data_IF_422510062049
#
_entry.id   IF_422510062049
#
_cell.length_a   1.000
_cell.length_b   1.000
_cell.length_c   1.000
_cell.angle_alpha   90.00
_cell.angle_beta   90.00
_cell.angle_gamma   90.00
#
_symmetry.space_group_name_H-M   'P 1'
#
loop_
_entity.id
_entity.type
_entity.pdbx_description
1 polymer ?
#
# COMPACT_ATOMS: atom_id res chain seq x y z
N UNK A 1 -8.44 10.76 -10.66
CA UNK A 1 -7.25 11.10 -11.25
C UNK A 1 -6.37 10.36 -12.13
N UNK A 2 -6.06 10.42 -13.32
CA UNK A 2 -5.77 9.71 -13.98
C UNK A 2 -4.30 9.25 -13.48
N UNK A 3 -3.35 9.96 -12.77
CA UNK A 3 -2.11 9.70 -12.26
C UNK A 3 -1.80 8.71 -10.92
N UNK A 4 -3.07 8.77 -10.31
CA UNK A 4 -3.36 8.04 -9.14
C UNK A 4 -3.84 6.55 -9.82
N UNK A 5 -4.22 6.69 -10.74
CA UNK A 5 -4.66 5.32 -11.27
C UNK A 5 -3.37 4.66 -11.93
N UNK A 6 -2.60 5.59 -12.96
CA UNK A 6 -1.41 5.41 -13.58
C UNK A 6 -0.27 4.21 -12.33
N UNK A 7 0.10 5.11 -11.76
CA UNK A 7 0.46 4.91 -10.27
C UNK A 7 0.23 3.57 -9.55
N UNK A 8 -1.27 3.74 -9.48
CA UNK A 8 -1.08 2.50 -8.44
C UNK A 8 -1.62 1.34 -9.46
N UNK A 9 -1.41 1.30 -10.64
CA UNK A 9 -1.66 0.11 -11.71
C UNK A 9 0.05 -0.66 -11.80
N UNK A 10 0.74 0.16 -12.33
CA UNK A 10 2.09 0.06 -11.90
C UNK A 10 2.78 -0.09 -10.50
N UNK A 11 2.23 0.15 -9.59
CA UNK A 11 2.18 -0.56 -8.33
C UNK A 11 2.29 -1.79 -7.86
N UNK A 12 0.74 -2.26 -8.64
CA UNK A 12 -0.19 -3.40 -8.53
C UNK A 12 0.92 -4.46 -9.14
N UNK A 13 1.10 -3.78 -11.02
CA UNK A 13 2.33 -4.79 -11.22
C UNK A 13 3.37 -5.23 -10.26
N UNK A 14 3.80 -4.39 -9.92
CA UNK A 14 5.22 -4.77 -8.88
C UNK A 14 5.07 -5.56 -7.93
N UNK A 15 3.94 -5.30 -7.27
CA UNK A 15 2.97 -6.44 -6.34
C UNK A 15 3.26 -7.54 -6.59
N UNK A 16 2.38 -7.92 -7.89
CA UNK A 16 2.64 -9.22 -8.06
C UNK A 16 3.90 -9.46 -8.98
N UNK A 17 4.64 -8.98 -9.18
CA UNK A 17 5.96 -9.54 -9.59
C UNK A 17 6.78 -9.92 -7.85
N UNK A 18 6.87 -9.12 -6.93
CA UNK A 18 7.35 -9.52 -6.01
C UNK A 18 6.48 -10.37 -4.98
N UNK A 19 5.32 -10.67 -4.89
CA UNK A 19 4.65 -11.79 -4.49
C UNK A 19 5.07 -12.75 -5.78
N UNK A 20 5.29 -13.37 -6.77
CA UNK A 20 5.75 -14.24 -7.34
C UNK A 20 6.71 -14.46 -7.40
N UNK A 21 7.78 -13.87 -7.56
CA UNK A 21 9.36 -14.12 -6.46
C UNK A 21 9.74 -14.49 -5.68
N UNK A 22 8.57 -14.17 -4.33
CA UNK A 22 8.67 -14.94 -3.00
C UNK A 22 8.12 -15.75 -2.97
N UNK A 23 7.16 -16.29 -3.58
CA UNK A 23 6.64 -17.66 -3.88
C UNK A 23 7.53 -18.49 -4.45
N UNK A 24 8.17 -18.59 -5.49
CA UNK A 24 9.06 -19.07 -6.41
C UNK A 24 10.50 -18.47 -5.65
N UNK A 25 11.57 -18.27 -5.73
CA UNK A 25 12.60 -17.38 -5.26
C UNK A 25 12.79 -17.55 -4.23
N UNK A 26 11.66 -17.06 -2.90
CA UNK A 26 12.36 -16.96 -1.42
C UNK A 26 11.57 -17.76 -0.75
N UNK A 27 11.31 -18.60 -1.17
CA UNK A 27 10.98 -20.13 -0.72
C UNK A 27 11.79 -20.78 0.08
N UNK A 28 12.83 -21.23 -0.20
CA UNK A 28 13.81 -21.78 0.63
C UNK A 28 14.76 -20.70 0.95
N UNK A 29 14.74 -19.64 0.74
CA UNK A 29 15.98 -18.54 0.96
C UNK A 29 15.38 -18.25 2.57
N UNK A 30 14.19 -18.13 2.84
CA UNK A 30 13.41 -17.29 4.07
C UNK A 30 13.13 -18.31 5.11
N UNK A 31 13.67 -17.98 6.38
CA UNK A 31 12.63 -18.89 7.62
C UNK A 31 11.39 -18.40 7.45
N UNK A 32 10.26 -19.52 7.95
CA UNK A 32 9.07 -18.97 7.64
C UNK A 32 8.27 -17.53 8.82
N UNK A 33 9.18 -17.18 9.42
CA UNK A 33 8.72 -16.18 9.78
C UNK A 33 9.13 -14.52 9.43
N UNK A 34 10.02 -14.83 8.51
CA UNK A 34 10.27 -13.59 7.12
C UNK A 34 9.59 -13.88 6.35
N UNK A 35 9.18 -14.93 6.19
CA UNK A 35 8.21 -15.14 4.61
C UNK A 35 7.22 -13.99 5.12
N UNK A 36 6.53 -14.78 6.09
CA UNK A 36 5.54 -14.32 6.85
C UNK A 36 5.41 -13.01 6.71
N UNK A 37 6.85 -12.25 7.04
CA UNK A 37 6.48 -10.69 6.98
C UNK A 37 6.65 -10.02 5.61
N UNK A 38 7.13 -10.93 4.53
CA UNK A 38 7.52 -10.37 2.81
C UNK A 38 6.28 -10.69 2.56
N UNK A 39 5.17 -11.64 3.05
CA UNK A 39 4.19 -11.87 2.13
C UNK A 39 3.21 -10.80 3.41
N UNK A 40 3.28 -10.13 4.37
CA UNK A 40 2.32 -9.10 4.33
C UNK A 40 3.03 -7.55 4.03
N UNK A 41 3.96 -7.76 3.57
CA UNK A 41 4.52 -6.55 2.92
C UNK A 41 3.89 -6.15 1.22
N UNK A 42 3.86 -7.55 0.65
CA UNK A 42 3.15 -7.39 -0.56
C UNK A 42 1.33 -7.40 -0.80
N UNK A 43 1.03 -7.72 0.16
CA UNK A 43 -0.61 -7.53 1.07
C UNK A 43 -0.69 -6.55 0.82
N UNK A 44 -0.09 -5.92 2.05
CA UNK A 44 -0.62 -4.44 1.62
C UNK A 44 -0.03 -3.07 0.87
N UNK A 45 0.69 -3.64 0.09
CA UNK A 45 1.27 -3.00 -0.85
C UNK A 45 0.24 -2.90 -2.02
N UNK A 46 -0.40 -4.56 -2.21
CA UNK A 46 -1.20 -4.56 -3.49
C UNK A 46 -2.82 -4.18 -3.07
N UNK A 47 -2.91 -4.07 -1.90
CA UNK A 47 -4.27 -3.78 -1.37
C UNK A 47 -4.38 -2.19 -1.75
N UNK A 48 -2.99 -1.65 -0.90
CA UNK A 48 -3.36 0.18 -1.21
C UNK A 48 -2.67 0.59 -2.43
N UNK A 49 -2.07 -0.19 -3.31
CA UNK A 49 -2.11 0.03 -4.52
C UNK A 49 -3.70 -0.10 -5.39
N UNK A 50 -4.14 -0.76 -5.27
CA UNK A 50 -5.62 -0.71 -5.63
C UNK A 50 -6.57 0.22 -4.76
N UNK A 51 -6.41 0.56 -3.50
CA UNK A 51 -6.68 1.93 -2.92
C UNK A 51 -6.49 3.24 -3.70
N UNK A 52 -5.16 3.18 -4.14
CA UNK A 52 -4.77 4.40 -5.05
C UNK A 52 -5.84 4.05 -5.93
N UNK A 53 -5.90 3.22 -7.27
CA UNK A 53 -6.68 3.30 -7.84
C UNK A 53 -8.45 3.78 -7.85
N UNK A 54 -8.86 3.38 -6.60
CA UNK A 54 -10.37 3.38 -6.20
C UNK A 54 -10.44 5.47 -6.09
N UNK A 55 -9.34 5.37 -4.73
CA UNK A 55 -9.28 7.05 -5.37
C UNK A 55 -9.42 7.62 -6.63
N UNK A 56 -8.69 6.95 -7.62
CA UNK A 56 -8.43 7.95 -8.80
C UNK A 56 -9.78 7.83 -9.48
N UNK A 57 -10.15 6.77 -9.67
CA UNK A 57 -11.59 6.08 -10.36
C UNK A 57 -12.32 7.03 -9.68
N UNK A 58 -12.31 7.27 -8.31
CA UNK A 58 -14.01 7.87 -7.71
C UNK A 58 -14.55 9.08 -7.73
N UNK A 59 -14.08 10.16 -8.33
CA UNK A 59 -14.52 11.39 -8.76
C UNK A 59 -14.53 12.19 -7.38
N UNK A 60 -14.45 11.14 -6.14
CA UNK A 60 -14.17 11.90 -4.93
C UNK A 60 -12.78 13.01 -4.57
N UNK A 61 -12.89 14.09 -4.30
CA UNK A 61 -12.09 14.81 -3.73
C UNK A 61 -11.14 14.68 -2.86
N UNK A 62 -10.07 14.34 -2.85
CA UNK A 62 -9.41 13.97 -1.50
C UNK A 62 -7.93 14.36 -1.85
N UNK A 63 -7.31 15.23 -1.82
CA UNK A 63 -5.91 15.42 -2.05
C UNK A 63 -5.13 14.50 -1.46
N UNK A 64 -5.28 14.54 0.01
CA UNK A 64 -4.17 13.46 0.94
C UNK A 64 -4.62 12.05 1.05
N UNK A 65 -5.99 11.83 0.14
CA UNK A 65 -5.94 10.50 0.31
C UNK A 65 -4.71 9.28 -0.60
N UNK A 66 -4.41 9.88 -1.69
CA UNK A 66 -3.63 9.49 -2.38
C UNK A 66 -2.14 9.48 -2.06
N UNK A 67 -1.64 10.87 -1.80
CA UNK A 67 -0.29 11.35 -0.96
C UNK A 67 -0.50 10.23 0.28
N UNK A 68 -1.47 10.18 0.91
CA UNK A 68 -1.52 9.09 2.21
C UNK A 68 -1.46 7.50 1.75
N UNK A 69 -1.67 7.12 0.83
CA UNK A 69 -1.70 5.86 0.46
C UNK A 69 -0.23 5.66 0.15
N UNK A 70 0.46 6.48 -1.23
CA UNK A 70 1.62 6.31 -1.12
C UNK A 70 2.81 6.28 -0.08
N UNK A 71 2.70 7.05 0.82
CA UNK A 71 3.66 7.45 1.77
C UNK A 71 3.46 5.75 2.66
N UNK A 72 2.25 5.38 3.28
CA UNK A 72 2.13 3.99 3.73
C UNK A 72 2.53 3.57 3.17
N UNK A 73 2.65 2.78 1.42
CA UNK A 73 3.27 1.41 1.28
C UNK A 73 4.60 2.12 1.23
N UNK A 74 5.48 3.09 0.84
CA UNK A 74 6.27 3.23 1.25
C UNK A 74 7.30 2.51 2.60
N UNK A 75 6.46 3.04 3.44
CA UNK A 75 6.89 3.18 4.99
C UNK A 75 6.47 1.88 5.43
N UNK A 76 5.43 1.30 5.17
CA UNK A 76 4.93 0.18 5.67
C UNK A 76 5.79 -1.15 4.60
N UNK A 77 4.96 -0.87 3.59
CA UNK A 77 5.31 -1.86 2.85
C UNK A 77 7.20 -1.74 2.58
N UNK A 78 7.53 -0.92 2.31
CA UNK A 78 9.02 -0.72 1.50
C UNK A 78 10.14 -1.24 3.17
N UNK A 79 9.40 -0.89 4.03
CA UNK A 79 10.35 -1.05 5.54
C UNK A 79 10.64 -2.58 5.46
N UNK A 80 9.72 -3.04 5.42
CA UNK A 80 9.32 -4.37 5.17
C UNK A 80 10.11 -5.39 4.93
N UNK A 81 9.66 -4.60 3.16
CA UNK A 81 10.70 -5.62 2.58
C UNK A 81 12.11 -5.52 2.44
N UNK A 82 12.52 -3.86 3.28
CA UNK A 82 13.99 -3.90 3.45
C UNK A 82 14.69 -4.29 4.78
N UNK A 83 13.66 -4.50 5.40
CA UNK A 83 14.01 -5.58 6.93
C UNK A 83 14.21 -7.19 6.00
N UNK A 84 13.30 -7.52 5.28
CA UNK A 84 13.52 -9.04 5.16
C UNK A 84 14.73 -9.15 4.86
N UNK A 85 15.46 -7.85 3.64
CA UNK A 85 16.44 -8.26 2.59
C UNK A 85 17.97 -8.02 3.34
N UNK A 86 17.21 -7.03 4.29
CA UNK A 86 18.58 -6.78 5.40
C UNK A 86 18.83 -7.52 6.32
N UNK A 87 17.70 -7.90 7.09
CA UNK A 87 17.68 -8.60 8.47
C UNK A 87 18.14 -7.36 9.53
N UNK A 88 18.08 -5.84 9.00
CA UNK A 88 18.30 -4.65 9.94
C UNK A 88 16.21 -4.65 10.72
N UNK A 89 16.59 -5.15 11.89
CA UNK A 89 15.09 -5.27 12.88
C UNK A 89 15.07 -4.11 13.38
N UNK A 90 15.62 -3.10 12.79
CA UNK A 90 15.29 -1.25 13.90
C UNK A 90 14.66 -1.46 12.42
N UNK A 91 14.07 -1.36 11.01
CA UNK A 91 13.35 -0.95 10.25
C UNK A 91 12.15 -1.20 10.08
N UNK A 92 11.49 -1.54 11.25
CA UNK A 92 10.21 -1.94 11.87
C UNK A 92 9.84 -1.23 12.46
N UNK A 93 10.42 -0.71 12.95
CA UNK A 93 10.28 1.20 13.70
C UNK A 93 9.29 2.01 12.47
N UNK A 94 9.66 2.14 11.38
CA UNK A 94 8.88 2.84 10.29
C UNK A 94 7.76 2.54 10.17
N UNK A 95 7.83 0.79 10.18
CA UNK A 95 6.59 0.66 9.77
C UNK A 95 5.71 0.83 10.05
N UNK A 96 5.07 1.19 11.61
CA UNK A 96 3.88 1.95 12.23
C UNK A 96 3.49 3.35 11.94
N UNK A 97 4.43 3.80 11.46
CA UNK A 97 4.10 5.18 10.47
C UNK A 97 3.38 4.98 9.13
N UNK A 98 4.19 3.93 8.76
CA UNK A 98 3.36 3.72 7.20
C UNK A 98 1.90 3.25 7.65
N UNK A 99 1.44 2.24 8.10
CA UNK A 99 0.10 1.73 8.65
C UNK A 99 -0.83 2.89 9.40
N UNK A 100 -0.10 3.82 10.60
CA UNK A 100 -0.96 5.04 10.49
C UNK A 100 -1.43 5.86 9.51
N UNK A 101 -0.36 5.97 8.40
CA UNK A 101 -0.25 6.72 7.12
C UNK A 101 -2.00 6.11 6.38
N UNK A 102 -1.83 4.78 6.40
CA UNK A 102 -3.03 3.68 5.38
C UNK A 102 -4.39 4.43 6.14
N UNK A 103 -3.99 4.02 8.00
CA UNK A 103 -5.58 4.12 8.46
C UNK A 103 -6.18 5.45 8.33
N UNK A 104 -5.12 6.58 8.38
CA UNK A 104 -5.75 7.91 7.96
C UNK A 104 -6.24 8.09 6.76
N UNK A 105 -5.51 7.59 5.48
CA UNK A 105 -5.96 7.50 4.02
C UNK A 105 -7.24 7.06 4.51
N UNK A 106 -7.83 6.02 4.86
CA UNK A 106 -9.00 5.35 4.56
C UNK A 106 -9.96 5.98 5.19
N UNK A 107 -9.51 7.09 6.64
CA UNK A 107 -10.53 7.76 7.35
C UNK A 107 -10.91 9.02 6.14
N UNK A 108 -9.85 9.67 5.99
CA UNK A 108 -9.96 11.15 5.35
C UNK A 108 -10.78 10.40 4.02
N UNK A 109 -10.95 9.31 3.50
CA UNK A 109 -11.42 8.74 2.11
C UNK A 109 -12.94 8.85 2.71
N UNK A 110 -13.14 7.62 3.65
CA UNK A 110 -14.71 7.51 4.08
C UNK A 110 -15.20 8.87 4.27
N UNK A 111 -14.70 9.79 5.19
CA UNK A 111 -15.46 10.69 5.68
C UNK A 111 -15.51 12.11 3.68
N UNK A 112 -14.87 12.45 3.04
CA UNK A 112 -14.83 12.39 1.81
C UNK A 112 -15.97 12.20 1.21
N UNK A 113 -15.86 10.69 0.91
CA UNK A 113 -16.95 10.02 0.05
C UNK A 113 -18.82 10.57 0.94
N UNK A 114 -18.56 10.56 2.52
CA UNK A 114 -19.68 10.58 3.36
C UNK A 114 -20.16 12.12 3.03
N UNK A 115 -19.61 13.05 2.54
CA UNK A 115 -19.82 14.66 2.28
C UNK A 115 -19.97 15.00 1.00
N UNK A 116 -19.73 13.92 0.09
CA UNK A 116 -20.26 14.26 -1.33
C UNK A 116 -21.60 14.50 -1.52
N UNK A 117 -22.01 15.77 -2.06
CA UNK A 117 -23.60 15.47 -2.31
C UNK A 117 -24.06 14.65 -3.40
N UNK A 118 -25.28 14.31 -3.00
CA UNK A 118 -26.07 13.70 -4.21
C UNK A 118 -25.60 13.60 -5.66
N UNK A 119 -25.58 15.03 -5.85
CA UNK A 119 -25.38 15.54 -7.51
C UNK A 119 -24.05 15.13 -7.80
N UNK A 120 -23.29 15.08 -6.89
CA UNK A 120 -21.80 15.13 -7.34
C UNK A 120 -21.16 13.34 -7.31
N UNK A 121 -22.14 12.61 -6.43
CA UNK A 121 -22.20 11.06 -6.68
C UNK A 121 -22.39 10.42 -8.42
N UNK A 122 -23.79 11.03 -8.57
CA UNK A 122 -24.40 10.92 -9.77
C UNK A 122 -23.48 10.60 -10.83
#
# INVERSE_FOLDING_TARGET
MKSYIAIGALLSALAVILGAFGAHGLKNMLHPAEMAVYQTAVQYHFLHALGLILIGVSGIRCPWCGRLMLLGILLFSGSLYLLVLTGIGKLGIITPFGGTAFIIAWLIFAWSAWKKTPESVA
#
